data_IF_460555822816
#
_entry.id   IF_460555822816
#
_cell.length_a   1.000
_cell.length_b   1.000
_cell.length_c   1.000
_cell.angle_alpha   90.00
_cell.angle_beta   90.00
_cell.angle_gamma   90.00
#
_symmetry.space_group_name_H-M   'P 1'
#
loop_
_entity.id
_entity.type
_entity.pdbx_description
1 polymer ?
#
# COMPACT_ATOMS: atom_id res chain seq x y z
N UNK A 1 8.47 -6.65 8.91
CA UNK A 1 9.33 -5.38 8.50
C UNK A 1 9.81 -5.73 7.02
N UNK A 2 10.69 -6.25 6.94
CA UNK A 2 11.50 -6.66 5.77
C UNK A 2 10.30 -7.54 4.61
N UNK A 3 9.58 -8.53 5.15
CA UNK A 3 8.49 -8.62 4.36
C UNK A 3 7.37 -7.99 3.40
N UNK A 4 7.35 -7.09 4.41
CA UNK A 4 6.23 -6.03 4.01
C UNK A 4 6.97 -5.50 2.90
N UNK A 5 8.08 -4.78 3.28
CA UNK A 5 8.84 -3.55 2.26
C UNK A 5 9.41 -4.38 1.21
N UNK A 6 9.29 -5.80 0.81
CA UNK A 6 9.76 -6.52 -0.26
C UNK A 6 8.32 -6.62 -0.66
N UNK A 7 7.29 -6.81 -0.33
CA UNK A 7 6.38 -7.15 -1.21
C UNK A 7 5.54 -5.89 -1.97
N UNK A 8 6.03 -4.43 -1.01
CA UNK A 8 5.80 -2.52 -1.59
C UNK A 8 6.95 -2.95 -2.70
N UNK A 9 8.17 -3.65 -2.81
CA UNK A 9 9.14 -3.67 -4.05
C UNK A 9 8.62 -4.11 -4.82
N UNK A 10 8.05 -5.63 -4.83
CA UNK A 10 7.62 -6.18 -5.88
C UNK A 10 6.62 -5.55 -6.54
N UNK A 11 5.17 -4.94 -5.78
CA UNK A 11 4.18 -4.40 -6.77
C UNK A 11 5.11 -3.21 -7.43
N UNK A 12 5.59 -2.38 -6.93
CA UNK A 12 6.42 -1.31 -7.74
C UNK A 12 7.17 -1.53 -8.90
N UNK A 13 8.35 -2.58 -8.52
CA UNK A 13 9.00 -3.37 -9.89
C UNK A 13 8.07 -3.37 -10.82
N UNK A 14 6.55 -4.65 -10.75
CA UNK A 14 5.70 -4.63 -11.54
C UNK A 14 5.28 -3.28 -11.92
N UNK A 15 5.13 -2.59 -11.58
CA UNK A 15 3.96 -0.63 -12.28
C UNK A 15 5.23 -0.45 -12.96
N UNK A 16 6.52 -0.41 -12.50
CA UNK A 16 8.23 0.49 -13.49
C UNK A 16 8.17 -0.25 -14.67
N UNK A 17 8.10 -1.72 -14.69
CA UNK A 17 9.03 -2.56 -15.63
C UNK A 17 7.79 -3.73 -15.95
N UNK A 18 6.87 -4.09 -15.65
CA UNK A 18 6.19 -5.06 -16.17
C UNK A 18 4.79 -4.74 -16.72
N UNK A 19 4.07 -2.67 -17.23
CA UNK A 19 3.01 -2.87 -17.10
C UNK A 19 1.69 -3.68 -17.97
N UNK A 20 2.11 -4.18 -18.85
CA UNK A 20 1.58 -5.28 -19.38
C UNK A 20 1.53 -6.65 -19.44
N UNK A 21 2.37 -6.75 -18.30
CA UNK A 21 2.10 -8.07 -17.72
C UNK A 21 0.87 -8.78 -17.01
N UNK A 22 0.09 -9.84 -16.98
CA UNK A 22 -1.05 -10.18 -16.91
C UNK A 22 -0.21 -10.45 -15.09
N UNK A 23 -1.35 -10.28 -14.48
CA UNK A 23 -1.01 -10.15 -13.00
C UNK A 23 -0.38 -11.65 -12.42
N UNK A 24 0.62 -12.02 -12.21
CA UNK A 24 0.75 -13.20 -12.01
C UNK A 24 0.96 -13.70 -10.04
N UNK A 25 0.63 -14.47 -9.74
CA UNK A 25 0.20 -14.82 -8.61
C UNK A 25 0.93 -14.54 -7.32
N UNK A 26 2.09 -13.71 -7.69
CA UNK A 26 3.15 -13.39 -6.52
C UNK A 26 2.61 -11.57 -6.48
N UNK A 27 2.19 -10.64 -7.40
CA UNK A 27 1.47 -9.66 -7.11
C UNK A 27 0.46 -9.54 -5.83
N UNK A 28 -0.45 -10.52 -6.87
CA UNK A 28 -1.76 -11.02 -5.45
C UNK A 28 -1.33 -10.81 -4.81
N UNK A 29 -0.53 -12.28 -4.41
CA UNK A 29 -0.45 -12.42 -2.65
C UNK A 29 0.65 -11.09 -2.03
N UNK A 30 1.51 -10.60 -2.81
CA UNK A 30 2.31 -9.41 -2.47
C UNK A 30 0.98 -8.13 -1.79
N UNK A 31 0.26 -7.90 -2.58
CA UNK A 31 -0.99 -7.37 -2.31
C UNK A 31 -1.33 -7.55 -0.72
N UNK A 32 -2.12 -8.84 -1.18
CA UNK A 32 -3.03 -9.64 -0.03
C UNK A 32 -1.84 -9.78 1.61
N UNK A 33 -0.90 -10.00 1.46
CA UNK A 33 0.36 -9.99 2.42
C UNK A 33 0.71 -8.87 3.10
N UNK A 34 0.85 -7.48 1.99
CA UNK A 34 1.21 -6.45 2.79
C UNK A 34 -0.37 -5.75 3.40
N UNK A 35 -1.88 -6.22 2.97
CA UNK A 35 -2.76 -5.76 3.48
C UNK A 35 -2.75 -6.89 4.79
N UNK A 36 -2.93 -7.50 4.85
CA UNK A 36 -2.92 -8.68 6.39
C UNK A 36 -1.68 -8.48 7.58
N UNK A 37 -0.63 -7.81 6.78
CA UNK A 37 0.38 -7.47 7.83
C UNK A 37 -0.05 -5.86 8.41
N UNK A 38 -0.90 -4.95 7.60
CA UNK A 38 -0.88 -4.01 7.95
C UNK A 38 -2.48 -3.91 9.10
N UNK A 39 -3.15 -4.83 8.70
CA UNK A 39 -4.45 -4.95 9.64
C UNK A 39 -3.94 -5.11 10.93
N UNK A 40 -3.18 -6.60 10.65
CA UNK A 40 -1.99 -7.46 12.09
C UNK A 40 -0.94 -6.34 13.30
N UNK A 41 -0.81 -5.62 12.37
CA UNK A 41 0.32 -4.22 12.78
C UNK A 41 -0.77 -3.61 13.60
N UNK A 42 -2.23 -2.82 12.75
CA UNK A 42 -2.55 -1.75 13.55
C UNK A 42 -3.27 -2.53 14.71
N UNK A 43 -4.04 -3.57 14.70
CA UNK A 43 -4.95 -4.47 16.10
C UNK A 43 -3.94 -4.35 16.81
N UNK A 44 -2.65 -4.01 16.92
CA UNK A 44 -1.63 -4.87 17.67
C UNK A 44 -1.51 -3.50 18.29
N UNK A 45 -0.57 -2.54 18.02
CA UNK A 45 -0.61 -0.82 17.73
C UNK A 45 -0.78 0.05 16.53
N UNK A 46 -1.53 0.65 16.43
CA UNK A 46 -1.38 1.77 15.56
C UNK A 46 -0.11 2.32 14.88
N UNK A 47 0.71 2.76 15.69
CA UNK A 47 1.86 3.04 15.60
C UNK A 47 2.93 2.28 14.75
N UNK A 48 2.58 1.07 14.65
CA UNK A 48 3.18 0.44 13.76
C UNK A 48 3.07 0.34 12.62
N UNK A 49 2.15 1.32 12.05
CA UNK A 49 1.73 1.41 10.25
C UNK A 49 3.00 2.67 10.40
N UNK A 50 3.64 3.54 11.11
CA UNK A 50 4.27 4.36 10.85
C UNK A 50 5.67 4.29 10.31
N UNK A 51 5.74 2.83 9.63
CA UNK A 51 7.21 2.79 9.23
C UNK A 51 7.05 1.73 7.86
N UNK A 52 5.85 1.56 7.69
CA UNK A 52 5.29 1.21 6.29
C UNK A 52 4.63 1.84 5.74
N UNK A 53 4.95 3.35 5.26
CA UNK A 53 4.82 4.18 4.34
C UNK A 53 4.40 3.63 2.54
N UNK A 54 5.58 3.01 2.67
CA UNK A 54 5.62 2.45 0.72
C UNK A 54 4.77 1.52 0.96
N UNK A 55 4.81 0.25 1.38
CA UNK A 55 3.75 -1.01 1.62
C UNK A 55 2.42 -0.61 1.55
N UNK A 56 1.99 0.52 2.29
CA UNK A 56 0.56 1.42 2.42
C UNK A 56 0.40 1.86 1.15
N UNK A 57 1.11 2.91 0.53
CA UNK A 57 0.95 3.23 -0.69
C UNK A 57 0.59 2.05 -1.87
N UNK A 58 1.56 1.16 -1.80
CA UNK A 58 1.30 -0.06 -2.70
C UNK A 58 0.34 -0.74 -2.55
N UNK A 59 -0.34 -0.66 -1.88
CA UNK A 59 -1.13 -1.81 -1.25
C UNK A 59 -2.49 -0.59 -1.53
N UNK A 60 -2.34 1.04 -1.65
CA UNK A 60 -3.83 0.99 -1.91
C UNK A 60 -3.61 1.32 -3.39
N UNK A 61 -2.99 1.46 -4.11
CA UNK A 61 -3.10 1.57 -5.28
C UNK A 61 -3.56 0.43 -6.49
N UNK A 62 -2.38 -1.04 -5.24
CA UNK A 62 -2.68 -2.44 -5.98
C UNK A 62 -4.19 -2.97 -5.99
N UNK A 63 -4.91 -2.78 -4.63
CA UNK A 63 -6.34 -3.68 -4.24
C UNK A 63 -7.14 -3.22 -4.86
N UNK A 64 -7.59 -4.51 -5.35
CA UNK A 64 -9.29 -4.21 -6.13
C UNK A 64 -10.27 -4.50 -5.44
N UNK A 65 -9.99 -4.84 -4.17
CA UNK A 65 -11.32 -4.78 -2.53
C UNK A 65 -11.04 -3.44 -2.51
N UNK A 66 -12.41 -2.43 -2.58
CA UNK A 66 -12.71 -1.15 -2.27
C UNK A 66 -12.98 -1.15 -0.49
N UNK A 67 -13.39 -2.37 -0.24
CA UNK A 67 -13.20 -2.18 1.51
C UNK A 67 -11.53 -2.08 1.95
N UNK A 68 -10.89 -2.87 1.67
CA UNK A 68 -9.34 -2.69 2.06
C UNK A 68 -8.87 -1.45 1.60
N UNK A 69 -9.36 -0.83 0.14
CA UNK A 69 -8.50 0.56 -0.34
C UNK A 69 -8.79 1.51 0.46
N UNK A 70 -10.43 1.66 1.00
CA UNK A 70 -10.78 2.61 1.74
C UNK A 70 -10.63 2.52 3.18
N UNK A 71 -10.17 1.24 3.79
CA UNK A 71 -9.55 1.30 4.88
C UNK A 71 -7.58 1.83 5.22
N UNK A 72 -7.14 1.20 4.21
CA UNK A 72 -5.58 1.44 3.80
C UNK A 72 -5.71 3.45 3.83
N UNK A 73 -6.49 3.86 2.82
CA UNK A 73 -6.46 5.60 2.11
C UNK A 73 -6.74 6.18 3.33
N UNK A 74 -7.65 5.50 4.39
CA UNK A 74 -7.80 6.20 5.81
C UNK A 74 -7.00 6.34 6.56
N UNK A 75 -5.82 5.25 6.85
CA UNK A 75 -4.76 4.66 7.48
C UNK A 75 -3.81 6.01 6.68
N UNK A 76 -3.34 5.71 5.95
CA UNK A 76 -2.50 7.14 4.77
C UNK A 76 -2.84 8.41 5.56
N UNK A 77 -3.89 8.45 5.53
CA UNK A 77 -4.56 9.83 5.69
C UNK A 77 -4.45 10.35 7.07
N UNK A 78 -4.62 9.50 7.78
CA UNK A 78 -4.47 9.38 9.53
C UNK A 78 -3.42 9.44 9.85
N UNK A 79 -1.85 9.64 8.97
CA UNK A 79 -0.12 9.34 9.18
C UNK A 79 -0.01 10.37 8.61
N UNK A 80 -0.96 11.33 7.36
CA UNK A 80 -0.19 12.31 6.83
C UNK A 80 0.84 13.47 7.69
N UNK A 81 0.35 13.80 8.96
CA UNK A 81 0.83 14.76 9.60
C UNK A 81 2.26 14.03 10.27
N UNK A 82 2.61 12.60 10.40
CA UNK A 82 3.44 11.96 10.79
C UNK A 82 5.42 12.44 10.42
N UNK A 83 5.09 12.40 9.19
CA UNK A 83 6.26 12.41 8.53
C UNK A 83 5.99 13.22 6.82
N UNK A 84 6.88 13.88 6.19
CA UNK A 84 6.52 13.60 4.74
C UNK A 84 6.25 12.58 3.66
N UNK A 85 7.61 11.73 4.25
CA UNK A 85 6.88 10.76 3.49
C UNK A 85 5.56 9.85 3.12
N UNK A 86 4.48 10.41 4.66
CA UNK A 86 3.23 10.10 4.32
C UNK A 86 2.51 11.10 4.14
N UNK A 87 2.41 12.46 3.27
CA UNK A 87 1.97 13.04 2.86
C UNK A 87 2.27 13.20 1.12
N UNK A 88 3.90 13.19 1.21
CA UNK A 88 4.21 12.05 -0.38
C UNK A 88 3.10 10.85 -0.65
N UNK A 89 3.00 9.86 0.36
CA UNK A 89 2.54 8.92 -0.21
C UNK A 89 0.72 8.37 -0.08
N UNK A 90 0.20 9.84 0.25
CA UNK A 90 -0.95 10.06 0.65
C UNK A 90 -1.38 10.82 -0.97
N UNK A 91 -0.67 12.25 -1.27
CA UNK A 91 -0.86 12.98 -2.33
C UNK A 91 -0.75 12.08 -3.70
N UNK A 92 0.45 11.09 -3.78
CA UNK A 92 0.84 10.05 -4.77
C UNK A 92 -0.37 9.00 -5.12
N UNK A 93 -0.94 8.28 -3.97
CA UNK A 93 -2.39 7.39 -3.76
C UNK A 93 -3.38 8.50 -4.48
N UNK A 94 -3.89 9.29 -4.09
CA UNK A 94 -5.19 10.20 -4.69
C UNK A 94 -4.81 10.75 -5.83
N UNK A 95 -3.67 10.49 -6.69
CA UNK A 95 -3.62 10.70 -7.78
C UNK A 95 -3.53 9.89 -8.87
N UNK A 96 -3.20 8.39 -8.65
CA UNK A 96 -3.39 7.26 -9.02
C UNK A 96 -5.23 6.87 -9.20
N UNK A 97 -5.15 6.57 -8.05
CA UNK A 97 -6.38 6.17 -7.96
C UNK A 97 -7.33 7.34 -9.04
N UNK A 98 -7.50 8.71 -8.55
CA UNK A 98 -8.12 9.49 -9.55
C UNK A 98 -7.85 9.36 -11.01
N UNK A 99 -7.29 8.53 -11.47
CA UNK A 99 -7.22 7.73 -12.99
C UNK A 99 -7.29 6.72 -12.96
N UNK A 100 -7.66 6.05 -12.30
CA UNK A 100 -7.79 4.30 -12.60
C UNK A 100 -9.47 4.48 -12.38
N UNK A 101 -9.70 5.23 -11.64
CA UNK A 101 -10.97 5.97 -11.81
C UNK A 101 -11.99 5.80 -13.38
#
# INVERSE_FOLDING_TARGET
MAVCTFYGQVLLHRRLLCVDALPLGIYQQATTGIIDICQKQFWSDPKLLRRLHLPLLMAVIETNDMTHQRWLRQRLWELRDFHSEFVWAHDVAEQILARQD
#
